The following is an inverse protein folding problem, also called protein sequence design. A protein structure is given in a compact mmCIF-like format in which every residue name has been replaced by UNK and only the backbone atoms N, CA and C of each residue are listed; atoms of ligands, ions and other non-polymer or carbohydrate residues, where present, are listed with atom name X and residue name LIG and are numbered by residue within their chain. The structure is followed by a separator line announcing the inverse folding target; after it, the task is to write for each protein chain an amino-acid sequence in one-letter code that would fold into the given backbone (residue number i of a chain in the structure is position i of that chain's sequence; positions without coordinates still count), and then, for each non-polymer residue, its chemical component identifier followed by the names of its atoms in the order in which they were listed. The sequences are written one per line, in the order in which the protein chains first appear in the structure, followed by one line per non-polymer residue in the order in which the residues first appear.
data_IF_497371680404
#
_entry.id   IF_497371680404
#
_cell.length_a   1.000
_cell.length_b   1.000
_cell.length_c   1.000
_cell.angle_alpha   90.00
_cell.angle_beta   90.00
_cell.angle_gamma   90.00
#
_symmetry.space_group_name_H-M   'P 1'
#
loop_
_entity.id
_entity.type
_entity.pdbx_description
1 polymer ?
#
# COMPACT_ATOMS: atom_id res chain seq x y z
N UNK A 1 -4.44 -18.80 -13.25
CA UNK A 1 -3.47 -17.78 -12.41
C UNK A 1 -1.97 -18.39 -11.60
N UNK A 2 -1.38 -18.29 -12.89
CA UNK A 2 -0.27 -18.46 -12.50
C UNK A 2 0.75 -17.40 -10.83
N UNK A 3 0.98 -18.94 -10.36
CA UNK A 3 1.12 -18.53 -8.54
C UNK A 3 2.22 -17.51 -8.54
N UNK A 4 1.82 -16.51 -8.00
CA UNK A 4 2.58 -14.78 -7.87
C UNK A 4 3.98 -15.45 -7.28
N UNK A 5 3.80 -16.50 -6.63
CA UNK A 5 5.47 -16.60 -6.04
C UNK A 5 6.03 -17.58 -7.29
N UNK A 6 5.90 -18.14 -8.20
CA UNK A 6 6.64 -18.62 -9.17
C UNK A 6 6.95 -17.70 -9.72
N UNK A 7 6.38 -16.59 -10.04
CA UNK A 7 6.72 -15.43 -11.17
C UNK A 7 7.92 -14.35 -10.25
N UNK A 8 7.67 -13.81 -9.20
CA UNK A 8 8.40 -13.04 -8.65
C UNK A 8 9.87 -13.49 -9.06
N UNK A 9 10.20 -14.38 -8.40
CA UNK A 9 11.97 -14.68 -8.41
C UNK A 9 12.43 -14.61 -9.91
N UNK A 10 12.33 -14.85 -10.42
CA UNK A 10 12.65 -14.37 -12.34
C UNK A 10 12.44 -13.37 -12.37
N UNK A 11 11.42 -12.68 -11.96
CA UNK A 11 11.75 -11.10 -12.08
C UNK A 11 12.24 -10.01 -11.35
N UNK A 12 12.67 -10.76 -10.22
CA UNK A 12 14.05 -9.85 -9.42
C UNK A 12 15.25 -10.87 -9.81
N UNK A 13 15.34 -11.61 -10.47
CA UNK A 13 17.16 -12.37 -11.38
C UNK A 13 16.65 -11.40 -12.64
N UNK A 14 15.80 -11.06 -13.43
CA UNK A 14 16.08 -10.59 -14.71
C UNK A 14 16.00 -9.30 -14.37
N UNK A 15 15.57 -8.39 -13.09
CA UNK A 15 16.09 -6.91 -12.48
C UNK A 15 17.44 -6.94 -12.61
N UNK A 16 18.23 -7.48 -11.91
CA UNK A 16 19.38 -7.14 -11.76
C UNK A 16 20.41 -8.15 -12.67
N UNK A 17 20.17 -9.07 -13.52
CA UNK A 17 20.68 -9.24 -14.96
C UNK A 17 20.80 -7.86 -15.45
N UNK A 18 19.64 -7.20 -15.61
CA UNK A 18 19.09 -6.00 -16.22
C UNK A 18 19.84 -4.81 -16.11
N UNK A 19 20.50 -4.63 -14.72
CA UNK A 19 21.45 -3.23 -14.13
C UNK A 19 22.24 -3.51 -13.83
N UNK A 20 22.85 -5.01 -14.27
CA UNK A 20 24.37 -5.68 -14.12
C UNK A 20 24.23 -5.36 -13.04
N UNK A 21 23.78 -5.54 -11.80
CA UNK A 21 23.96 -5.43 -10.31
C UNK A 21 23.81 -6.87 -9.63
N UNK A 22 24.18 -6.75 -8.54
CA UNK A 22 23.78 -8.18 -7.26
C UNK A 22 23.39 -8.00 -6.64
N UNK A 23 22.48 -8.98 -5.81
CA UNK A 23 22.04 -8.85 -5.01
C UNK A 23 22.69 -8.10 -3.39
N UNK A 24 23.73 -8.43 -3.42
CA UNK A 24 24.46 -7.78 -2.53
C UNK A 24 25.07 -5.81 -2.26
N UNK A 25 24.48 -5.52 -3.75
CA UNK A 25 25.04 -4.25 -4.14
C UNK A 25 23.79 -3.12 -3.82
N UNK A 26 23.05 -3.81 -3.68
CA UNK A 26 21.74 -2.87 -3.11
C UNK A 26 21.98 -2.72 -1.90
N UNK A 27 21.15 -1.24 -1.33
CA UNK A 27 21.51 -0.50 -0.15
C UNK A 27 20.51 -1.00 0.91
N UNK A 28 19.45 -0.75 0.36
CA UNK A 28 17.80 -0.71 0.91
C UNK A 28 16.81 -1.02 0.64
N UNK A 29 15.90 -1.95 0.69
CA UNK A 29 14.70 -2.95 0.52
C UNK A 29 13.49 -1.51 0.79
N UNK A 30 12.59 -1.47 0.08
CA UNK A 30 11.50 -0.91 0.39
C UNK A 30 10.44 -1.63 -0.32
N UNK A 31 9.39 -2.10 0.77
CA UNK A 31 8.56 -2.97 0.43
C UNK A 31 6.98 -2.64 0.95
N UNK A 32 5.95 -2.52 -0.17
CA UNK A 32 4.70 -2.46 -0.12
C UNK A 32 3.89 -3.33 0.92
N UNK A 33 4.05 -2.67 1.98
CA UNK A 33 3.34 -3.90 2.80
C UNK A 33 1.88 -4.02 3.39
N UNK A 34 0.77 -3.40 2.26
CA UNK A 34 -0.49 -3.20 2.28
C UNK A 34 -1.16 -1.87 2.80
N UNK A 35 -2.38 -1.82 2.43
CA UNK A 35 -2.95 -2.60 2.55
C UNK A 35 -3.54 -3.41 0.93
N UNK A 36 -3.95 -4.56 1.02
CA UNK A 36 -4.18 -5.33 -0.50
C UNK A 36 -4.69 -6.81 -0.48
N UNK A 37 -4.07 -7.40 -1.54
CA UNK A 37 -4.48 -8.67 -1.50
C UNK A 37 -3.89 -9.39 0.01
N UNK A 38 -4.37 -10.15 0.83
CA UNK A 38 -3.84 -10.69 1.89
C UNK A 38 -2.91 -12.46 1.64
N UNK A 39 -2.96 -12.48 0.47
CA UNK A 39 -1.81 -13.44 -0.43
C UNK A 39 -0.78 -12.82 -0.38
N UNK A 40 -0.81 -12.12 -2.21
CA UNK A 40 0.39 -11.19 -2.42
C UNK A 40 0.69 -9.94 -1.52
N UNK A 41 0.37 -9.71 -0.48
CA UNK A 41 1.11 -8.64 0.69
C UNK A 41 1.92 -9.30 1.53
N UNK A 42 1.63 -10.65 1.81
CA UNK A 42 2.38 -12.04 2.47
C UNK A 42 3.49 -12.60 1.68
N UNK A 43 3.10 -12.72 0.43
CA UNK A 43 4.57 -13.10 -0.60
C UNK A 43 5.70 -11.69 -0.25
N UNK A 44 5.01 -10.67 -0.64
CA UNK A 44 5.99 -9.56 -0.50
C UNK A 44 6.75 -8.86 0.23
N UNK A 45 6.48 -9.02 1.28
CA UNK A 45 6.93 -8.74 2.71
C UNK A 45 7.66 -10.07 3.13
N UNK A 46 7.54 -11.19 3.25
CA UNK A 46 8.30 -12.65 3.34
C UNK A 46 9.34 -12.64 2.33
N UNK A 47 9.57 -12.02 1.08
CA UNK A 47 10.60 -11.92 0.15
C UNK A 47 11.49 -11.10 0.79
N UNK A 48 10.92 -9.90 0.99
CA UNK A 48 11.62 -8.28 1.23
C UNK A 48 12.00 -8.83 2.56
N UNK A 49 11.35 -9.05 3.77
CA UNK A 49 12.06 -9.19 4.87
C UNK A 49 13.37 -10.33 4.99
N UNK A 50 13.47 -12.10 4.24
CA UNK A 50 14.32 -12.56 4.24
C UNK A 50 15.23 -11.89 3.09
N UNK A 51 15.43 -11.20 2.14
CA UNK A 51 16.27 -10.25 1.46
C UNK A 51 17.00 -9.62 2.13
N UNK A 52 16.34 -8.83 3.13
CA UNK A 52 16.91 -7.61 3.69
C UNK A 52 17.79 -8.89 5.25
N UNK A 53 17.17 -9.54 5.72
CA UNK A 53 18.09 -10.34 6.62
C UNK A 53 19.30 -11.16 6.09
N UNK A 54 19.42 -12.06 4.71
CA UNK A 54 20.07 -12.66 4.68
C UNK A 54 21.56 -12.15 4.09
N UNK A 55 21.02 -10.61 3.34
CA UNK A 55 21.67 -9.60 2.67
C UNK A 55 22.22 -8.71 3.91
N UNK A 56 22.05 -8.72 5.07
CA UNK A 56 22.40 -7.64 5.88
C UNK A 56 21.76 -6.23 5.44
N UNK A 57 20.76 -5.68 5.03
CA UNK A 57 20.23 -4.71 3.95
C UNK A 57 19.23 -3.94 5.31
N UNK A 58 18.94 -2.83 4.41
CA UNK A 58 17.87 -1.89 5.61
C UNK A 58 16.70 -2.43 4.95
N UNK A 59 15.36 -2.32 5.83
CA UNK A 59 13.96 -2.32 5.42
C UNK A 59 13.19 -1.32 6.01
N UNK A 60 12.50 -1.40 4.76
CA UNK A 60 11.18 0.31 4.82
C UNK A 60 9.82 -0.27 4.25
N UNK A 61 9.16 -0.34 5.07
CA UNK A 61 7.79 -0.23 4.71
C UNK A 61 6.99 0.70 4.37
N UNK A 62 6.56 0.33 3.06
CA UNK A 62 5.38 1.30 2.57
C UNK A 62 3.74 1.53 2.46
N UNK A 63 2.77 2.54 2.59
CA UNK A 63 1.75 2.10 2.43
C UNK A 63 1.28 1.74 0.84
N UNK A 64 0.44 0.90 0.32
CA UNK A 64 -0.42 0.74 -1.32
C UNK A 64 -1.11 2.19 -1.22
N UNK A 65 -1.99 2.90 -0.44
CA UNK A 65 -2.96 3.92 -0.69
C UNK A 65 -1.90 4.92 -1.08
N UNK A 66 -0.63 5.42 -0.38
CA UNK A 66 0.27 6.18 -0.48
C UNK A 66 0.74 5.88 -1.65
N UNK A 67 1.43 4.86 -2.15
CA UNK A 67 1.69 4.78 -3.51
C UNK A 67 1.06 5.36 -4.74
N UNK A 68 -0.45 4.81 -4.22
CA UNK A 68 -1.68 5.17 -5.25
C UNK A 68 -1.84 6.88 -5.28
N UNK A 69 -1.78 7.31 -4.48
CA UNK A 69 -1.60 8.89 -3.97
C UNK A 69 -0.60 9.44 -5.17
N UNK A 70 0.82 9.06 -5.70
CA UNK A 70 1.56 9.63 -6.25
C UNK A 70 0.88 9.56 -7.59
N UNK A 71 -0.26 9.33 -8.12
CA UNK A 71 -0.74 9.41 -9.30
C UNK A 71 -1.00 10.85 -9.54
N UNK A 72 -0.69 11.64 -10.96
CA UNK A 72 -0.80 12.83 -10.84
C UNK A 72 -1.97 12.40 -11.78
N UNK A 73 -2.62 13.72 -10.95
CA UNK A 73 -4.42 14.14 -11.26
C UNK A 73 -4.33 15.94 -11.49
N UNK A 74 -5.26 16.23 -11.73
CA UNK A 74 -5.58 17.75 -11.67
C UNK A 74 -6.41 18.00 -10.90
N UNK A 75 -7.31 17.26 -10.10
CA UNK A 75 -7.87 17.27 -8.75
C UNK A 75 -6.77 17.74 -7.47
N UNK A 76 -7.38 18.69 -6.62
CA UNK A 76 -6.58 19.30 -5.50
C UNK A 76 -6.54 18.22 -4.24
N UNK A 77 -7.83 17.24 -4.44
CA UNK A 77 -7.75 16.06 -3.24
C UNK A 77 -7.68 14.69 -4.02
N UNK A 78 -6.99 14.02 -3.68
CA UNK A 78 -6.52 12.34 -3.75
C UNK A 78 -7.48 11.31 -2.56
N UNK A 79 -8.27 10.33 -3.04
CA UNK A 79 -8.52 9.45 -2.51
C UNK A 79 -8.09 8.23 -2.86
N UNK A 80 -7.12 7.58 -3.03
CA UNK A 80 -6.75 6.10 -2.70
C UNK A 80 -7.71 5.34 -2.19
N UNK A 81 -8.06 4.29 -2.90
CA UNK A 81 -8.95 3.08 -2.25
C UNK A 81 -8.80 1.77 -2.52
N UNK A 82 -8.64 0.80 -1.66
CA UNK A 82 -8.69 -0.61 -2.33
C UNK A 82 -10.41 -1.00 -1.82
N UNK A 83 -10.89 -1.75 -2.63
CA UNK A 83 -12.12 -2.21 -2.11
C UNK A 83 -12.36 -3.46 -1.03
N UNK A 84 -13.21 -3.11 -0.14
CA UNK A 84 -12.88 -4.48 1.09
C UNK A 84 -14.71 -5.06 1.22
N UNK A 85 -15.03 -5.26 0.43
CA UNK A 85 -16.73 -4.83 -0.28
C UNK A 85 -17.58 -4.53 0.92
N UNK A 86 -18.54 -4.88 1.01
CA UNK A 86 -20.17 -4.43 1.59
C UNK A 86 -20.06 -2.96 2.14
N UNK A 87 -19.45 -2.51 0.84
CA UNK A 87 -19.51 -1.03 0.77
C UNK A 87 -18.75 -0.13 1.73
N UNK A 88 -17.62 -0.86 2.08
CA UNK A 88 -16.27 -0.27 2.55
C UNK A 88 -14.93 -0.72 1.73
N UNK A 89 -14.45 0.42 2.35
CA UNK A 89 -13.12 0.57 1.32
C UNK A 89 -11.62 0.85 2.34
N UNK A 90 -10.32 0.26 2.36
CA UNK A 90 -9.53 0.70 2.56
C UNK A 90 -9.04 1.98 2.08
N UNK A 91 -9.15 3.07 2.33
CA UNK A 91 -8.96 4.69 2.23
C UNK A 91 -8.12 5.45 3.09
N UNK A 92 -7.81 6.46 2.20
CA UNK A 92 -7.06 7.48 2.71
C UNK A 92 -7.30 8.88 1.57
N UNK A 93 -7.48 9.83 2.48
CA UNK A 93 -7.40 11.43 1.47
C UNK A 93 -6.05 12.13 1.78
N UNK A 94 -5.30 12.13 0.47
CA UNK A 94 -4.15 13.06 0.40
C UNK A 94 -4.74 14.82 -0.43
N UNK A 95 -4.00 15.47 -0.05
CA UNK A 95 -4.18 16.72 -1.39
C UNK A 95 -3.24 16.96 -2.18
N UNK A 96 -3.24 17.60 -3.26
CA UNK A 96 -2.16 18.00 -4.38
C UNK A 96 -0.75 17.56 -3.88
N UNK A 97 -0.11 17.74 -2.96
CA UNK A 97 1.33 17.52 -2.62
C UNK A 97 1.61 16.50 -1.81
N UNK A 98 0.66 15.42 -1.75
CA UNK A 98 0.54 14.20 -1.17
C UNK A 98 0.57 14.24 0.24
N UNK A 99 0.09 15.43 1.13
CA UNK A 99 -0.47 15.67 2.29
C UNK A 99 -1.12 15.08 3.00
N UNK A 100 -1.28 14.13 3.99
CA UNK A 100 -2.31 13.40 4.35
C UNK A 100 -3.10 14.28 5.47
N UNK A 101 -4.36 14.00 4.68
CA UNK A 101 -5.86 14.81 5.21
C UNK A 101 -6.38 13.66 5.87
N UNK A 102 -6.27 12.54 5.69
CA UNK A 102 -7.37 11.73 6.60
C UNK A 102 -6.35 10.14 6.02
N UNK A 103 -6.22 9.86 7.29
CA UNK A 103 -4.70 8.54 7.82
C UNK A 103 -5.53 7.77 7.02
N UNK A 104 -4.57 6.38 6.59
CA UNK A 104 -5.07 5.09 6.24
C UNK A 104 -6.22 4.22 6.91
N UNK A 105 -7.38 3.99 6.61
CA UNK A 105 -8.21 3.35 7.24
C UNK A 105 -9.30 2.31 6.40
N UNK A 106 -9.54 1.41 7.08
CA UNK A 106 -11.35 0.72 6.78
C UNK A 106 -12.43 1.35 7.64
N UNK A 107 -12.81 1.87 6.23
CA UNK A 107 -13.82 2.46 6.32
C UNK A 107 -15.51 2.22 5.49
N UNK A 108 -16.22 3.01 5.26
CA UNK A 108 -17.45 3.25 4.76
C UNK A 108 -17.35 4.06 3.48
N UNK A 109 -17.91 3.92 2.88
CA UNK A 109 -17.34 4.99 1.28
C UNK A 109 -18.12 5.83 1.40
N UNK A 110 -19.43 5.98 1.94
CA UNK A 110 -20.49 7.19 2.64
C UNK A 110 -19.68 8.06 4.24
N UNK A 111 -18.66 7.50 4.62
CA UNK A 111 -18.30 8.18 5.41
C UNK A 111 -16.92 8.87 5.03
N UNK A 112 -16.18 7.91 4.29
CA UNK A 112 -15.07 8.55 3.33
C UNK A 112 -15.14 9.47 3.23
N UNK A 113 -16.27 10.06 1.86
CA UNK A 113 -17.24 10.89 1.82
C UNK A 113 -17.22 12.41 2.40
N UNK A 114 -17.86 12.12 3.44
CA UNK A 114 -18.12 13.39 4.70
C UNK A 114 -16.38 13.92 4.80
N UNK A 115 -15.51 13.14 5.07
CA UNK A 115 -14.31 13.54 5.37
C UNK A 115 -13.45 14.23 3.82
N UNK A 116 -14.02 14.28 2.85
CA UNK A 116 -13.63 15.05 1.44
C UNK A 116 -14.15 16.41 1.52
N UNK A 117 -13.06 17.27 1.46
CA UNK A 117 -13.72 19.30 1.93
C UNK A 117 -14.17 19.49 0.71
N UNK A 118 -13.94 19.08 -0.51
CA UNK A 118 -14.75 19.25 -2.09
C UNK A 118 -15.18 18.22 -2.86
N UNK A 119 -16.22 17.44 -2.89
CA UNK A 119 -16.56 16.18 -3.93
C UNK A 119 -16.48 16.78 -5.42
N UNK A 120 -16.22 17.93 -5.64
CA UNK A 120 -16.10 18.61 -7.01
C UNK A 120 -15.06 18.55 -7.68
N UNK A 121 -13.72 19.10 -6.51
CA UNK A 121 -12.31 18.78 -7.09
C UNK A 121 -11.60 17.52 -6.06
N UNK A 122 -12.07 16.23 -6.39
CA UNK A 122 -11.83 15.02 -5.80
C UNK A 122 -11.57 14.16 -7.16
N UNK A 123 -10.24 13.40 -6.98
CA UNK A 123 -10.38 12.03 -7.75
C UNK A 123 -9.82 11.27 -7.42
N UNK A 124 -10.88 9.82 -7.17
CA UNK A 124 -10.79 8.45 -6.59
C UNK A 124 -9.67 7.48 -7.39
N UNK A 125 -8.97 7.29 -6.93
CA UNK A 125 -7.80 6.50 -7.33
C UNK A 125 -8.02 4.70 -6.88
N UNK A 126 -8.43 3.84 -8.09
CA UNK A 126 -8.49 2.78 -7.49
C UNK A 126 -8.73 1.88 -8.92
N UNK A 127 -8.46 0.79 -8.34
CA UNK A 127 -8.19 -0.69 -9.92
C UNK A 127 -9.94 -0.79 -9.65
N UNK A 128 -10.62 -1.34 -9.01
CA UNK A 128 -12.11 -1.59 -8.69
C UNK A 128 -12.68 -0.20 -9.26
N UNK A 129 -13.66 -0.28 -9.56
CA UNK A 129 -14.80 0.55 -9.60
C UNK A 129 -15.60 0.46 -8.35
N UNK A 130 -16.15 1.55 -7.74
CA UNK A 130 -17.21 1.92 -7.02
C UNK A 130 -18.37 2.46 -6.50
N UNK A 131 -19.23 2.41 -6.27
CA UNK A 131 -20.59 2.90 -6.46
C UNK A 131 -20.38 4.91 -5.77
N UNK A 132 -19.78 5.38 -6.64
CA UNK A 132 -19.84 6.72 -6.12
C UNK A 132 -19.65 8.12 -7.27
N UNK A 133 -20.21 9.23 -6.77
CA UNK A 133 -20.20 10.32 -7.63
C UNK A 133 -19.02 10.93 -7.79
N UNK A 134 -17.83 10.91 -8.77
CA UNK A 134 -16.81 11.94 -8.72
C UNK A 134 -15.91 11.06 -9.92
N UNK A 135 -14.84 11.91 -9.95
CA UNK A 135 -14.05 11.55 -10.90
C UNK A 135 -12.58 9.98 -10.73
N UNK A 136 -13.05 8.97 -11.25
CA UNK A 136 -12.74 7.94 -11.08
C UNK A 136 -11.05 7.71 -12.07
N UNK A 137 -10.09 7.18 -11.61
CA UNK A 137 -8.90 7.08 -12.48
C UNK A 137 -8.25 6.06 -11.91
N UNK A 138 -7.90 5.51 -12.80
CA UNK A 138 -6.71 3.81 -12.42
C UNK A 138 -5.58 4.38 -12.46
N UNK A 139 -5.03 4.26 -10.72
CA UNK A 139 -3.04 4.49 -10.32
C UNK A 139 -2.47 4.08 -11.46
N UNK A 140 -1.79 5.29 -11.84
CA UNK A 140 -0.32 5.25 -12.72
C UNK A 140 0.47 5.85 -11.38
N UNK A 141 1.22 4.76 -10.78
CA UNK A 141 1.71 5.14 -9.29
C UNK A 141 3.59 5.10 -9.64
N UNK A 142 3.74 5.91 -9.24
CA UNK A 142 5.39 6.97 -9.37
C UNK A 142 6.17 6.17 -8.04
N UNK A 143 7.09 5.26 -7.86
CA UNK A 143 7.66 4.13 -6.61
C UNK A 143 8.89 5.25 -6.48
N UNK A 144 9.27 6.01 -7.60
CA UNK A 144 10.72 6.69 -7.25
C UNK A 144 10.19 7.93 -6.76
N UNK A 145 8.61 8.30 -6.48
CA UNK A 145 8.42 9.95 -6.40
C UNK A 145 8.46 9.18 -3.96
N UNK A 146 7.89 8.34 -4.33
CA UNK A 146 7.36 7.41 -3.03
C UNK A 146 8.69 7.47 -2.48
N UNK A 147 9.43 6.57 -2.96
CA UNK A 147 11.30 6.15 -2.31
C UNK A 147 11.53 7.77 -2.12
N UNK A 148 11.70 8.46 -2.69
CA UNK A 148 12.87 10.12 -2.74
C UNK A 148 11.81 10.30 -0.53
N UNK A 149 10.10 10.70 -1.14
CA UNK A 149 9.93 11.00 0.17
C UNK A 149 10.35 10.28 1.51
N UNK A 150 10.56 8.55 1.46
CA UNK A 150 11.02 8.21 2.51
C UNK A 150 12.16 7.82 2.34
N UNK A 151 13.30 8.17 2.27
CA UNK A 151 14.40 7.88 1.80
C UNK A 151 15.19 8.24 3.33
N UNK A 152 14.83 9.36 4.30
CA UNK A 152 15.32 9.65 5.02
C UNK A 152 14.64 8.73 6.51
N UNK A 153 13.44 7.63 6.40
CA UNK A 153 12.69 6.92 7.27
C UNK A 153 13.95 6.50 7.94
N UNK A 154 13.92 6.10 8.92
CA UNK A 154 13.98 4.67 9.91
C UNK A 154 13.81 3.38 9.26
N UNK A 155 14.73 2.73 8.99
CA UNK A 155 14.72 1.15 8.55
C UNK A 155 14.14 0.77 10.13
N UNK A 156 13.28 -0.09 9.95
CA UNK A 156 13.06 -1.76 10.63
C UNK A 156 13.78 -2.75 10.97
N UNK A 157 13.94 -3.40 11.85
CA UNK A 157 14.57 -4.59 11.96
C UNK A 157 13.46 -5.60 11.02
N UNK A 158 14.05 -6.66 9.82
CA UNK A 158 13.58 -7.56 9.19
C UNK A 158 12.26 -8.15 9.74
N UNK A 159 12.32 -8.64 10.74
CA UNK A 159 11.52 -9.17 11.60
C UNK A 159 10.72 -8.20 12.04
N UNK A 160 10.55 -7.05 12.36
CA UNK A 160 9.57 -6.54 12.87
C UNK A 160 8.30 -6.05 11.66
N UNK A 161 8.75 -5.83 10.32
CA UNK A 161 8.00 -5.72 8.86
C UNK A 161 7.26 -7.08 9.05
N UNK A 162 5.53 -6.53 9.43
CA UNK A 162 4.55 -7.41 8.99
C UNK A 162 3.52 -6.39 7.96
N UNK A 163 3.06 -7.79 7.60
CA UNK A 163 1.54 -6.64 6.82
C UNK A 163 0.78 -5.74 7.25
N UNK A 164 0.14 -4.71 6.28
CA UNK A 164 -0.57 -3.99 7.29
C UNK A 164 -2.33 -4.58 7.03
N UNK A 165 -2.40 -4.28 8.20
CA UNK A 165 -4.10 -5.11 7.68
C UNK A 165 -4.55 -4.04 8.74
N UNK A 166 -5.60 -3.84 7.89
CA UNK A 166 -6.25 -1.88 8.24
C UNK A 166 -7.51 -2.74 9.09
N UNK A 167 -7.55 -3.78 8.74
CA UNK A 167 -8.84 -4.44 9.54
C UNK A 167 -8.76 -5.93 10.01
N UNK A 168 -9.25 -5.85 11.37
CA UNK A 168 -8.80 -6.83 12.16
C UNK A 168 -9.69 -8.32 11.54
N UNK A 169 -9.33 -9.45 11.44
CA UNK A 169 -9.95 -10.89 10.72
C UNK A 169 -10.99 -10.92 12.07
N UNK A 170 -12.11 -11.80 11.27
CA UNK A 170 -13.47 -11.89 12.09
C UNK A 170 -13.21 -12.64 13.36
N UNK A 171 -12.40 -13.41 13.56
CA UNK A 171 -11.59 -14.30 14.25
C UNK A 171 -11.19 -13.40 15.73
N UNK A 172 -10.44 -12.41 15.55
CA UNK A 172 -9.95 -11.54 16.17
C UNK A 172 -10.78 -10.16 16.87
N UNK A 173 -11.90 -10.04 15.84
CA UNK A 173 -12.93 -9.39 16.59
C UNK A 173 -13.89 -10.14 17.33
N UNK A 174 -14.54 -11.24 16.97
CA UNK A 174 -14.82 -12.22 17.79
C UNK A 174 -14.50 -12.39 19.29
N UNK A 175 -13.23 -12.63 19.36
CA UNK A 175 -12.33 -12.95 20.26
C UNK A 175 -12.37 -11.63 21.29
N UNK A 176 -12.28 -10.16 20.42
CA UNK A 176 -11.82 -9.29 21.61
C UNK A 176 -13.62 -8.78 22.08
N UNK A 177 -14.51 -9.30 21.53
CA UNK A 177 -16.07 -9.21 22.04
C UNK A 177 -16.49 -10.14 22.80
N UNK A 178 -15.75 -11.32 22.84
CA UNK A 178 -15.91 -12.13 24.24
C UNK A 178 -15.17 -11.98 25.26
N UNK A 179 -14.23 -11.33 25.05
CA UNK A 179 -13.67 -11.07 26.64
C UNK A 179 -14.10 -9.41 27.41
N UNK A 180 -14.90 -9.17 26.43
CA UNK A 180 -15.45 -8.00 27.22
C UNK A 180 -16.94 -8.32 27.29
N UNK A 181 -17.38 -9.16 27.22
CA UNK A 181 -18.37 -9.76 27.61
C UNK A 181 -18.22 -10.55 29.02
#
# INVERSE_FOLDING_TARGET
DMNLSTRIFPLIDEMFQKTNMQPIDIDRIYVVNGPGSFTGVRIGVTIAKTMAWALHKEIVPLSELELMATTSVEQTYKVPYIDARREAVFGAIYDKDNQVLLKEQYISIEELCKHIPDMNDVAFLGYTPIHIDGTMVEPNVNLSMLIKRHQNDRSLNPHEVNPNYLKRTEAEEKLEKSLHD
#
